data_IF_602020389799
#
_entry.id   IF_602020389799
#
_cell.length_a   1.000
_cell.length_b   1.000
_cell.length_c   1.000
_cell.angle_alpha   90.00
_cell.angle_beta   90.00
_cell.angle_gamma   90.00
#
_symmetry.space_group_name_H-M   'P 1'
#
loop_
_entity.id
_entity.type
_entity.pdbx_description
1 polymer ?
#
# COMPACT_ATOMS: atom_id res chain seq x y z
N UNK A 1 -13.82 5.84 -16.16
CA UNK A 1 -13.50 6.51 -15.09
C UNK A 1 -13.64 5.85 -13.56
N UNK A 2 -14.50 6.75 -13.11
CA UNK A 2 -14.71 6.14 -12.11
C UNK A 2 -14.76 4.91 -11.08
N UNK A 3 -15.16 4.07 -12.32
CA UNK A 3 -15.26 2.34 -12.38
C UNK A 3 -13.74 1.63 -11.21
N UNK A 4 -12.48 2.48 -12.08
CA UNK A 4 -11.73 1.65 -11.82
C UNK A 4 -10.78 2.53 -10.81
N UNK A 5 -11.01 3.34 -10.32
CA UNK A 5 -10.66 3.94 -9.42
C UNK A 5 -11.41 3.99 -8.08
N UNK A 6 -12.55 4.09 -8.21
CA UNK A 6 -13.11 3.37 -7.15
C UNK A 6 -13.04 1.64 -6.50
N UNK A 7 -12.65 0.80 -7.80
CA UNK A 7 -12.55 -0.76 -7.19
C UNK A 7 -10.70 -0.59 -6.42
N UNK A 8 -10.03 0.35 -6.82
CA UNK A 8 -8.59 0.43 -6.16
C UNK A 8 -8.60 0.85 -5.21
N UNK A 9 -9.66 1.97 -4.51
CA UNK A 9 -10.01 2.98 -2.85
C UNK A 9 -10.70 1.42 -2.08
N UNK A 10 -11.77 0.62 -2.84
CA UNK A 10 -12.22 -0.80 -1.91
C UNK A 10 -11.49 -1.45 -1.73
N UNK A 11 -10.53 -1.75 -2.78
CA UNK A 11 -9.29 -2.76 -2.34
C UNK A 11 -8.31 -2.30 -1.54
N UNK A 12 -7.89 -0.71 -1.62
CA UNK A 12 -7.19 -0.81 -0.36
C UNK A 12 -7.69 -0.43 0.55
N UNK A 13 -8.88 -0.31 1.08
CA UNK A 13 -9.86 -0.02 2.03
C UNK A 13 -9.77 -1.60 2.77
N UNK A 14 -10.32 -2.77 1.92
CA UNK A 14 -10.24 -4.43 2.64
C UNK A 14 -9.09 -4.58 2.79
N UNK A 15 -7.71 -4.45 2.46
CA UNK A 15 -6.43 -4.82 2.95
C UNK A 15 -6.52 -3.72 4.28
N UNK A 16 -6.94 -2.54 4.53
CA UNK A 16 -6.40 -1.88 5.56
C UNK A 16 -7.01 -2.70 6.90
N UNK A 17 -8.84 -2.88 6.56
CA UNK A 17 -9.55 -3.77 7.08
C UNK A 17 -9.21 -5.14 7.52
N UNK A 18 -8.31 -5.93 6.67
CA UNK A 18 -7.64 -7.11 7.17
C UNK A 18 -6.80 -7.14 7.86
N UNK A 19 -5.94 -6.11 7.65
CA UNK A 19 -4.77 -6.57 8.60
C UNK A 19 -5.03 -5.67 9.89
N UNK A 20 -6.23 -4.88 10.19
CA UNK A 20 -6.88 -4.36 11.62
C UNK A 20 -7.21 -5.58 11.96
N UNK A 21 -8.03 -6.30 11.73
CA UNK A 21 -8.39 -7.66 11.94
C UNK A 21 -7.80 -8.86 12.80
N UNK A 22 -6.73 -8.94 11.84
CA UNK A 22 -5.53 -9.52 12.00
C UNK A 22 -4.78 -9.14 13.70
N UNK A 23 -4.82 -7.86 13.62
CA UNK A 23 -3.82 -7.41 14.53
C UNK A 23 -5.37 -7.78 16.06
N UNK A 24 -6.40 -7.93 16.06
CA UNK A 24 -7.26 -7.75 16.70
C UNK A 24 -7.91 -6.45 17.44
N UNK A 25 -7.84 -5.05 16.51
CA UNK A 25 -7.93 -3.60 16.58
C UNK A 25 -9.48 -3.65 16.19
N UNK A 26 -10.25 -2.54 16.82
CA UNK A 26 -11.37 -2.66 16.30
C UNK A 26 -11.48 -0.68 15.54
N UNK A 27 -12.42 -0.79 14.69
CA UNK A 27 -12.32 0.21 13.99
C UNK A 27 -12.24 2.00 14.73
N UNK A 28 -12.58 1.72 16.06
CA UNK A 28 -12.79 2.97 17.01
C UNK A 28 -11.06 2.95 17.31
N UNK A 29 -10.65 1.97 17.82
CA UNK A 29 -8.78 2.08 18.32
C UNK A 29 -8.00 2.21 17.23
N UNK A 30 -7.93 1.89 16.14
CA UNK A 30 -7.28 2.38 15.07
C UNK A 30 -7.94 4.17 14.69
N UNK A 31 -8.79 3.91 14.79
CA UNK A 31 -9.06 6.11 14.87
C UNK A 31 -8.53 7.02 15.71
N UNK A 32 -8.50 5.99 17.31
CA UNK A 32 -7.64 6.96 18.14
C UNK A 32 -6.19 7.00 17.39
N UNK A 33 -5.75 6.37 17.07
CA UNK A 33 -4.32 5.71 17.02
C UNK A 33 -3.66 6.88 15.64
N UNK A 34 -5.00 6.86 14.77
CA UNK A 34 -4.69 7.96 13.81
C UNK A 34 -5.81 9.35 13.89
N UNK A 35 -6.23 9.86 14.88
CA UNK A 35 -6.18 10.96 15.79
C UNK A 35 -7.89 11.39 14.80
N UNK A 36 -8.37 10.46 14.08
CA UNK A 36 -9.45 10.49 13.22
C UNK A 36 -10.84 9.73 14.12
N UNK A 37 -11.75 10.54 13.40
CA UNK A 37 -12.96 10.11 14.12
C UNK A 37 -13.62 8.33 13.13
N UNK A 38 -14.03 7.26 13.91
CA UNK A 38 -14.06 5.96 13.55
C UNK A 38 -14.66 5.79 11.92
N UNK A 39 -15.70 6.55 12.03
CA UNK A 39 -16.89 6.97 10.50
C UNK A 39 -15.62 6.88 9.34
N UNK A 40 -14.45 7.86 9.87
CA UNK A 40 -13.30 8.18 8.69
C UNK A 40 -12.67 6.81 8.33
N UNK A 41 -12.90 6.08 9.83
CA UNK A 41 -11.96 4.89 9.47
C UNK A 41 -12.69 4.11 8.56
N UNK A 42 -14.40 3.96 8.63
CA UNK A 42 -15.23 3.00 7.87
C UNK A 42 -15.66 3.53 6.39
N UNK A 43 -15.57 4.64 6.36
CA UNK A 43 -15.21 5.20 4.62
C UNK A 43 -14.31 4.28 3.83
N UNK A 44 -12.47 4.74 4.57
CA UNK A 44 -11.82 4.37 4.09
C UNK A 44 -12.01 2.93 3.90
N UNK A 45 -12.16 1.77 4.99
CA UNK A 45 -12.08 0.64 4.76
C UNK A 45 -13.59 -0.01 3.77
N UNK A 46 -14.16 0.79 3.66
CA UNK A 46 -15.50 0.41 2.53
C UNK A 46 -15.31 1.00 0.94
N UNK A 47 -13.82 2.08 1.36
CA UNK A 47 -13.14 2.45 -0.10
C UNK A 47 -14.42 3.96 -0.72
N UNK A 48 -15.77 4.34 0.13
CA UNK A 48 -16.08 5.06 0.37
C UNK A 48 -15.35 6.51 0.14
N UNK A 49 -14.04 6.62 0.72
CA UNK A 49 -12.91 7.56 0.71
C UNK A 49 -12.16 7.31 -0.07
N UNK A 50 -10.80 8.08 -0.61
CA UNK A 50 -9.59 7.28 -0.65
C UNK A 50 -9.08 7.76 0.16
N UNK A 51 -7.81 6.80 0.15
CA UNK A 51 -7.04 7.29 1.43
C UNK A 51 -5.61 8.10 0.74
N UNK A 52 -5.35 9.21 1.29
CA UNK A 52 -3.89 9.74 0.76
C UNK A 52 -2.95 9.10 1.03
N UNK A 53 -1.87 9.64 0.29
CA UNK A 53 -0.61 9.14 0.04
C UNK A 53 -0.27 8.89 1.57
N UNK A 54 0.12 10.49 2.25
CA UNK A 54 0.21 10.74 3.71
C UNK A 54 -0.65 10.27 4.65
N UNK A 55 -1.87 10.09 4.81
CA UNK A 55 -2.31 9.21 5.89
C UNK A 55 -2.35 7.38 4.89
N UNK A 56 -2.27 7.26 4.29
CA UNK A 56 -1.56 5.77 3.85
C UNK A 56 -0.41 4.94 4.14
N UNK A 57 0.68 6.54 4.50
CA UNK A 57 1.92 5.93 5.00
C UNK A 57 1.37 5.99 6.80
N UNK A 58 1.16 6.61 6.90
CA UNK A 58 0.39 7.02 8.74
C UNK A 58 0.07 5.71 9.20
N UNK A 59 -1.25 4.72 8.30
CA UNK A 59 -2.01 3.89 8.61
C UNK A 59 -1.20 2.85 8.62
N UNK A 60 -0.17 2.18 7.44
CA UNK A 60 0.83 1.32 7.48
C UNK A 60 1.65 1.25 8.48
N UNK A 61 2.14 2.38 9.36
CA UNK A 61 2.82 2.19 10.35
C UNK A 61 2.41 1.73 11.58
N UNK A 62 0.68 2.55 11.80
CA UNK A 62 0.24 2.16 12.90
C UNK A 62 -0.51 0.12 12.86
N UNK A 63 -0.13 0.20 11.24
CA UNK A 63 -0.40 -1.53 11.75
C UNK A 63 0.85 -2.65 11.63
N UNK A 64 2.35 -1.81 10.98
CA UNK A 64 3.23 -2.80 11.18
C UNK A 64 3.17 -3.16 9.73
N UNK A 65 3.04 -2.71 8.77
CA UNK A 65 2.94 -3.15 7.44
C UNK A 65 4.00 -1.88 6.36
N UNK A 66 4.28 -2.47 5.39
CA UNK A 66 4.97 -1.42 4.19
C UNK A 66 3.52 -1.02 3.53
N UNK A 67 3.73 0.36 2.72
CA UNK A 67 2.20 0.33 1.84
C UNK A 67 2.25 -0.46 1.03
N UNK A 68 3.30 -1.23 -0.16
CA UNK A 68 2.75 -1.90 -0.86
C UNK A 68 1.68 -3.25 -0.42
N UNK A 69 1.85 -3.19 1.06
CA UNK A 69 0.59 -4.51 1.12
C UNK A 69 -0.47 -4.17 1.01
N UNK A 70 -0.84 -2.41 1.08
CA UNK A 70 -2.02 -1.98 0.48
C UNK A 70 -2.68 -2.63 -0.80
N UNK A 71 -1.75 -2.86 -1.72
CA UNK A 71 -1.73 -2.73 -3.31
C UNK A 71 -1.83 -4.61 -3.57
N UNK A 72 -1.25 -5.47 -2.54
CA UNK A 72 -1.58 -6.82 -2.62
C UNK A 72 -2.63 -7.33 -3.05
N UNK A 73 -2.41 -8.10 -4.28
CA UNK A 73 -3.69 -8.40 -4.99
C UNK A 73 -4.51 -7.70 -5.93
N UNK A 74 -3.96 -6.46 -6.75
CA UNK A 74 -4.32 -6.02 -7.51
C UNK A 74 -3.92 -6.26 -8.76
N UNK A 75 -4.56 -7.01 -9.79
CA UNK A 75 -4.21 -7.15 -10.89
C UNK A 75 -3.75 -5.78 -12.16
N UNK A 76 -2.89 -6.05 -12.82
CA UNK A 76 -2.23 -5.04 -13.86
C UNK A 76 -3.51 -3.75 -14.35
N UNK A 77 -4.71 -4.66 -14.67
CA UNK A 77 -5.12 -3.93 -14.88
C UNK A 77 -6.58 -2.68 -13.92
N UNK A 78 -6.08 -3.13 -13.07
CA UNK A 78 -6.43 -2.64 -12.00
C UNK A 78 -5.59 -1.16 -11.60
N UNK A 79 -4.25 -1.80 -11.45
CA UNK A 79 -3.42 -0.90 -11.34
C UNK A 79 -3.28 0.10 -11.98
N UNK A 80 -4.11 0.25 -13.26
CA UNK A 80 -3.95 0.84 -14.62
C UNK A 80 -2.81 1.00 -15.57
N UNK A 81 -2.14 0.11 -15.82
CA UNK A 81 -0.93 0.03 -16.06
C UNK A 81 -1.27 -0.75 -17.95
N UNK A 82 -1.23 -0.16 -18.75
CA UNK A 82 -0.93 -0.93 -19.67
C UNK A 82 0.12 -2.06 -19.80
N UNK A 83 -0.82 -3.25 -20.85
CA UNK A 83 0.15 -4.39 -21.07
C UNK A 83 1.72 -4.23 -21.41
N UNK A 84 2.12 -3.16 -22.12
CA UNK A 84 3.63 -2.97 -22.33
C UNK A 84 4.25 -2.82 -20.64
N UNK A 85 3.37 -2.25 -20.29
CA UNK A 85 4.17 -1.50 -18.50
C UNK A 85 3.68 -1.88 -17.20
N UNK A 86 2.71 -3.24 -17.72
CA UNK A 86 2.39 -3.75 -16.55
C UNK A 86 2.91 -4.75 -15.95
N UNK A 87 4.26 -5.65 -16.15
CA UNK A 87 5.02 -6.36 -15.65
C UNK A 87 6.40 -5.31 -15.15
N UNK A 88 6.48 -4.14 -15.49
CA UNK A 88 7.54 -3.00 -14.83
C UNK A 88 7.26 -2.52 -13.63
N UNK A 89 5.36 -2.11 -13.36
CA UNK A 89 4.97 -1.46 -12.26
C UNK A 89 4.85 -3.19 -11.75
N UNK A 90 4.24 -4.07 -11.83
CA UNK A 90 4.09 -4.99 -11.18
C UNK A 90 5.28 -5.45 -10.32
N UNK A 91 6.30 -5.59 -10.96
CA UNK A 91 7.51 -5.94 -10.15
C UNK A 91 8.26 -4.57 -9.48
N UNK A 92 8.10 -3.57 -10.05
CA UNK A 92 8.33 -2.33 -8.85
C UNK A 92 7.36 -2.58 -7.31
N UNK A 93 6.05 -2.73 -7.45
CA UNK A 93 5.31 -2.82 -6.23
C UNK A 93 5.77 -4.39 -4.98
N UNK A 94 6.59 -5.26 -6.22
CA UNK A 94 6.55 -6.64 -5.78
C UNK A 94 7.68 -6.11 -4.92
N UNK A 95 9.22 -5.29 -5.49
CA UNK A 95 10.61 -5.00 -5.30
C UNK A 95 10.51 -4.09 -3.94
N UNK A 96 9.19 -3.12 -3.92
CA UNK A 96 9.27 -2.38 -2.51
C UNK A 96 8.85 -2.98 -1.85
N UNK A 97 7.81 -4.08 -1.54
CA UNK A 97 7.09 -5.04 -0.69
C UNK A 97 8.36 -5.83 -0.21
N UNK A 98 9.47 -6.30 -1.01
CA UNK A 98 10.15 -7.36 -0.45
C UNK A 98 11.22 -7.06 -0.24
N UNK A 99 11.69 -5.53 -0.32
CA UNK A 99 12.57 -4.63 0.10
C UNK A 99 12.15 -4.38 1.66
N UNK A 100 10.84 -3.65 1.82
CA UNK A 100 10.28 -3.70 2.96
C UNK A 100 10.61 -4.88 4.24
N UNK A 101 10.76 -5.82 4.01
CA UNK A 101 11.08 -7.06 4.50
C UNK A 101 12.39 -7.93 4.85
N UNK A 102 13.44 -7.00 4.11
CA UNK A 102 14.54 -7.09 4.72
C UNK A 102 14.93 -6.22 5.70
N UNK A 103 15.96 -7.12 7.18
CA UNK A 103 16.15 -6.34 7.87
C UNK A 103 17.21 -6.05 8.38
N UNK A 104 18.24 -6.42 7.34
CA UNK A 104 19.54 -6.34 8.03
C UNK A 104 19.72 -4.89 7.12
N UNK A 105 20.61 -4.07 7.38
CA UNK A 105 20.70 -2.86 7.12
C UNK A 105 22.14 -2.94 5.90
N UNK A 106 22.74 -3.47 6.09
CA UNK A 106 23.59 -3.78 4.89
C UNK A 106 23.07 -4.36 3.69
N UNK A 107 22.30 -5.19 3.53
CA UNK A 107 21.85 -6.23 2.93
C UNK A 107 20.55 -4.88 2.05
N UNK A 108 19.83 -4.03 2.70
CA UNK A 108 18.68 -3.14 2.75
C UNK A 108 19.50 -1.73 1.68
N UNK A 109 21.16 -1.49 2.51
CA UNK A 109 21.35 -0.34 1.61
C UNK A 109 22.20 -0.95 0.32
N UNK A 110 22.71 -2.22 -0.11
CA UNK A 110 23.30 -2.88 -1.29
C UNK A 110 22.47 -2.79 -2.08
N UNK A 111 21.04 -3.35 -2.09
CA UNK A 111 19.30 -3.75 -2.95
C UNK A 111 19.26 -2.19 -3.10
N UNK A 112 19.83 -1.13 -2.34
CA UNK A 112 19.11 0.33 -2.39
C UNK A 112 20.01 1.09 -3.88
N UNK A 113 21.05 0.64 -3.34
CA UNK A 113 22.30 1.35 -4.14
C UNK A 113 21.93 0.75 -5.91
N UNK A 114 21.78 -0.90 -5.43
CA UNK A 114 21.50 -1.44 -7.00
C UNK A 114 20.16 -0.65 -7.28
N UNK A 115 18.78 -0.90 -6.82
CA UNK A 115 17.93 -0.27 -7.51
C UNK A 115 18.25 0.70 -8.27
N UNK A 116 18.98 1.96 -7.22
CA UNK A 116 18.80 3.38 -7.62
C UNK A 116 19.44 3.19 -9.13
N UNK A 117 21.12 2.32 -9.19
CA UNK A 117 21.58 2.43 -10.72
C UNK A 117 20.80 1.72 -11.82
N UNK A 118 19.62 1.01 -11.54
CA UNK A 118 18.72 0.06 -12.47
C UNK A 118 17.69 1.53 -12.88
N UNK A 119 17.63 2.50 -12.12
CA UNK A 119 16.61 3.41 -12.43
C UNK A 119 17.47 4.49 -12.95
N UNK A 120 18.53 4.92 -12.36
CA UNK A 120 19.14 6.21 -13.58
C UNK A 120 19.41 5.41 -14.82
N UNK A 121 20.01 4.13 -14.71
CA UNK A 121 20.22 3.63 -16.19
C UNK A 121 19.20 3.82 -17.14
N UNK A 122 17.97 3.37 -16.55
CA UNK A 122 16.50 2.98 -17.07
C UNK A 122 16.11 4.78 -17.82
N UNK A 123 16.35 5.73 -16.85
CA UNK A 123 15.80 6.95 -16.99
C UNK A 123 16.57 8.01 -18.24
#
# INVERSE_FOLDING_TARGET
>A
MGGRTKRIDAHVGERIRLRRTELGLTQEQLAEALDVSYQQIQKYETGANRVSAGRMLEIARKLDVDVGYFFEGLSDEEAGTPLEHGGRQRSAIELVRKFGQIKDPEVRAAIAGLVKTIVDRAG
#
